data_IF_938104231251
#
_entry.id   IF_938104231251
#
_cell.length_a   1.000
_cell.length_b   1.000
_cell.length_c   1.000
_cell.angle_alpha   90.00
_cell.angle_beta   90.00
_cell.angle_gamma   90.00
#
_symmetry.space_group_name_H-M   'P 1'
#
loop_
_entity.id
_entity.type
_entity.pdbx_description
1 polymer ?
#
# COMPACT_ATOMS: atom_id res chain seq x y z
N UNK A 1 -14.77 -23.18 51.69
CA UNK A 1 -15.48 -22.04 51.97
C UNK A 1 -14.41 -20.76 51.50
N UNK A 2 -14.69 -20.38 50.31
CA UNK A 2 -14.51 -18.95 49.92
C UNK A 2 -13.68 -17.74 51.16
N UNK A 3 -12.94 -16.98 50.57
CA UNK A 3 -12.67 -15.86 49.55
C UNK A 3 -11.35 -15.04 49.82
N UNK A 4 -11.10 -14.52 48.79
CA UNK A 4 -11.25 -14.01 47.44
C UNK A 4 -10.62 -12.52 47.84
N UNK A 5 -9.70 -11.95 47.33
CA UNK A 5 -9.61 -10.34 46.55
C UNK A 5 -8.45 -9.93 45.77
N UNK A 6 -9.27 -10.02 44.42
CA UNK A 6 -8.96 -9.23 43.33
C UNK A 6 -8.06 -7.87 43.64
N UNK A 7 -6.75 -7.65 43.16
CA UNK A 7 -6.91 -6.19 42.62
C UNK A 7 -6.60 -5.65 41.08
N UNK A 8 -7.40 -5.43 40.63
CA UNK A 8 -7.73 -5.49 39.21
C UNK A 8 -6.33 -3.95 38.84
N UNK A 9 -5.47 -4.43 38.60
CA UNK A 9 -4.76 -3.28 37.44
C UNK A 9 -5.38 -3.15 36.07
N UNK A 10 -6.21 -1.85 36.08
CA UNK A 10 -7.23 -1.85 35.19
C UNK A 10 -5.63 -1.32 33.23
N UNK A 11 -5.84 -2.29 32.92
CA UNK A 11 -4.60 -2.14 31.99
C UNK A 11 -5.84 -0.98 31.07
N UNK A 12 -5.34 -0.09 30.69
CA UNK A 12 -5.85 1.14 29.57
C UNK A 12 -5.55 0.55 28.64
N UNK A 13 -6.74 0.08 27.75
CA UNK A 13 -6.13 0.08 26.23
C UNK A 13 -5.99 1.51 25.57
N UNK A 14 -4.85 1.51 24.80
CA UNK A 14 -4.89 2.70 24.55
C UNK A 14 -5.40 1.49 23.11
N UNK A 15 -6.28 2.11 22.84
CA UNK A 15 -7.07 1.86 21.28
C UNK A 15 -6.69 3.32 20.46
N UNK A 16 -5.50 2.82 19.76
CA UNK A 16 -5.41 3.70 18.95
C UNK A 16 -6.74 3.53 17.68
N UNK A 17 -8.15 4.61 17.77
CA UNK A 17 -8.91 4.63 17.21
C UNK A 17 -8.16 4.22 15.51
N UNK A 18 -9.08 3.06 15.04
CA UNK A 18 -9.20 2.96 13.70
C UNK A 18 -9.34 4.11 12.51
N UNK A 19 -10.60 5.10 13.24
CA UNK A 19 -10.39 6.41 12.99
C UNK A 19 -9.44 7.26 12.23
N UNK A 20 -8.56 7.04 13.10
CA UNK A 20 -7.21 7.54 12.93
C UNK A 20 -6.40 7.16 11.60
N UNK A 21 -6.48 5.51 11.32
CA UNK A 21 -5.94 4.76 10.34
C UNK A 21 -6.75 5.34 8.82
N UNK A 22 -8.12 5.10 8.94
CA UNK A 22 -9.22 5.60 8.02
C UNK A 22 -9.20 7.03 7.87
N UNK A 23 -9.19 7.73 8.72
CA UNK A 23 -8.91 9.45 8.09
C UNK A 23 -7.44 9.84 7.36
N UNK A 24 -6.51 8.76 7.84
CA UNK A 24 -5.18 9.13 6.95
C UNK A 24 -5.60 8.33 5.82
N UNK A 25 -5.66 7.70 5.45
CA UNK A 25 -6.14 7.08 3.95
C UNK A 25 -7.52 7.77 3.42
N UNK A 26 -8.34 8.37 3.54
CA UNK A 26 -9.20 9.15 3.22
C UNK A 26 -8.67 10.25 3.15
N UNK A 27 -7.94 10.43 3.48
CA UNK A 27 -6.64 11.87 3.45
C UNK A 27 -5.98 11.69 1.69
N UNK A 28 -5.39 10.55 1.45
CA UNK A 28 -4.74 10.07 0.58
C UNK A 28 -6.00 10.46 -0.80
N UNK A 29 -6.65 10.04 -0.72
CA UNK A 29 -7.79 9.75 -1.90
C UNK A 29 -8.72 11.28 -1.71
N UNK A 30 -8.62 12.34 -0.74
CA UNK A 30 -9.17 13.80 -0.66
C UNK A 30 -7.74 14.42 -1.41
N UNK A 31 -6.56 14.66 -0.97
CA UNK A 31 -5.15 14.93 -1.49
C UNK A 31 -5.10 14.82 -3.85
N UNK A 32 -6.09 13.30 -3.81
CA UNK A 32 -6.22 13.41 -5.58
C UNK A 32 -7.92 13.56 -5.85
N UNK A 33 -8.77 13.91 -5.34
CA UNK A 33 -9.94 14.98 -5.46
C UNK A 33 -9.63 16.13 -5.35
N UNK A 34 -9.60 17.09 -7.05
CA UNK A 34 -9.83 18.03 -6.85
C UNK A 34 -10.99 18.74 -6.17
N UNK A 35 -11.48 19.82 -5.30
CA UNK A 35 -12.57 20.22 -4.89
C UNK A 35 -13.26 20.94 -5.73
N UNK A 36 -12.91 21.04 -6.65
CA UNK A 36 -13.98 21.65 -7.95
C UNK A 36 -15.05 20.58 -9.10
N UNK A 37 -14.79 19.16 -8.70
CA UNK A 37 -15.59 18.28 -9.75
C UNK A 37 -17.24 18.23 -8.91
N UNK A 38 -17.85 19.53 -9.54
CA UNK A 38 -19.14 19.35 -9.15
C UNK A 38 -20.00 18.45 -9.30
N UNK A 39 -21.22 17.93 -8.51
CA UNK A 39 -22.04 16.68 -8.47
C UNK A 39 -22.20 16.70 -10.00
N UNK A 40 -22.28 15.79 -11.16
CA UNK A 40 -23.29 15.15 -11.23
C UNK A 40 -23.13 13.42 -11.94
N UNK A 41 -24.49 13.34 -11.08
CA UNK A 41 -24.63 11.56 -10.96
C UNK A 41 -24.41 11.28 -12.63
N UNK A 42 -23.47 10.50 -13.13
CA UNK A 42 -23.08 10.03 -14.41
C UNK A 42 -23.26 8.60 -14.36
N UNK A 43 -24.00 7.57 -15.35
CA UNK A 43 -24.02 6.48 -14.78
C UNK A 43 -22.63 5.50 -15.51
N UNK A 44 -22.56 4.55 -15.28
CA UNK A 44 -20.81 3.68 -15.31
C UNK A 44 -21.04 3.19 -16.30
N UNK A 45 -21.82 3.24 -17.26
CA UNK A 45 -21.92 1.94 -18.06
C UNK A 45 -21.88 3.03 -19.46
N UNK A 46 -22.49 4.07 -19.49
CA UNK A 46 -22.02 5.12 -20.33
C UNK A 46 -20.65 5.75 -20.77
N UNK A 47 -19.64 5.71 -19.33
CA UNK A 47 -17.98 6.29 -19.28
C UNK A 47 -17.24 5.50 -19.92
N UNK A 48 -17.28 4.60 -20.09
CA UNK A 48 -16.38 3.33 -21.07
C UNK A 48 -16.54 3.67 -22.56
N UNK A 49 -17.89 4.45 -22.90
CA UNK A 49 -18.10 4.78 -24.67
C UNK A 49 -17.86 5.62 -24.83
N UNK A 50 -17.58 6.55 -23.86
CA UNK A 50 -17.28 8.24 -24.33
C UNK A 50 -15.84 7.98 -24.25
N UNK A 51 -15.16 7.55 -23.68
CA UNK A 51 -13.39 7.39 -23.84
C UNK A 51 -13.03 6.81 -24.80
N UNK A 52 -13.81 6.68 -25.91
CA UNK A 52 -13.25 6.25 -26.98
C UNK A 52 -12.82 7.17 -28.25
N UNK A 53 -13.33 8.21 -28.04
CA UNK A 53 -12.52 9.22 -29.08
C UNK A 53 -12.51 10.74 -28.57
N UNK A 54 -12.85 11.27 -27.56
CA UNK A 54 -12.36 12.21 -26.75
C UNK A 54 -10.92 11.81 -26.11
N UNK A 55 -9.58 12.45 -26.72
CA UNK A 55 -8.12 12.04 -26.16
C UNK A 55 -8.34 12.39 -24.75
N UNK A 56 -7.18 11.94 -24.04
CA UNK A 56 -6.78 11.88 -22.49
C UNK A 56 -7.09 13.09 -22.16
N UNK A 57 -7.34 13.38 -21.02
CA UNK A 57 -7.53 15.04 -20.75
C UNK A 57 -6.24 14.98 -19.91
N UNK A 58 -5.86 16.35 -19.98
CA UNK A 58 -4.63 16.74 -19.26
C UNK A 58 -4.71 16.83 -17.88
N UNK A 59 -5.56 17.10 -16.97
CA UNK A 59 -5.98 16.61 -16.27
C UNK A 59 -5.70 15.48 -15.58
N UNK A 60 -5.74 14.09 -16.04
CA UNK A 60 -5.70 12.49 -15.97
C UNK A 60 -4.24 12.92 -15.97
N UNK A 61 -3.35 13.36 -17.27
CA UNK A 61 -1.92 13.68 -17.73
C UNK A 61 -0.99 13.55 -16.04
N UNK A 62 -1.57 15.14 -16.06
CA UNK A 62 -0.92 15.59 -14.59
C UNK A 62 -0.96 14.77 -13.69
N UNK A 63 -2.09 14.33 -13.24
CA UNK A 63 -1.84 13.94 -11.89
C UNK A 63 -1.15 12.39 -12.00
N UNK A 64 -0.78 11.71 -13.25
CA UNK A 64 -0.27 10.44 -13.33
C UNK A 64 0.79 10.96 -13.33
N UNK A 65 1.43 12.06 -14.02
CA UNK A 65 2.94 12.41 -13.74
C UNK A 65 3.47 12.74 -12.71
N UNK A 66 2.61 13.19 -11.86
CA UNK A 66 2.85 13.54 -10.46
C UNK A 66 2.94 12.26 -9.41
N UNK A 67 2.29 11.26 -9.86
CA UNK A 67 2.25 9.78 -9.20
C UNK A 67 3.62 8.98 -9.48
N UNK A 68 3.80 9.17 -11.10
CA UNK A 68 4.97 8.53 -11.64
C UNK A 68 6.30 9.39 -11.05
N UNK A 69 6.18 10.94 -10.40
CA UNK A 69 7.35 11.37 -9.88
C UNK A 69 7.80 10.90 -8.27
N UNK A 70 6.43 10.76 -7.76
CA UNK A 70 6.67 9.97 -6.36
C UNK A 70 7.31 9.04 -6.53
N UNK A 71 6.33 7.82 -7.42
CA UNK A 71 6.88 7.13 -7.57
C UNK A 71 9.13 6.44 -8.08
N UNK A 72 9.59 7.20 -8.67
CA UNK A 72 10.69 7.43 -8.90
C UNK A 72 11.43 8.16 -7.96
N UNK A 73 10.70 8.98 -7.04
CA UNK A 73 11.71 9.17 -5.69
C UNK A 73 11.52 7.77 -4.43
N UNK A 74 10.59 7.18 -4.83
CA UNK A 74 11.08 5.78 -3.46
C UNK A 74 11.81 5.01 -3.99
N UNK A 75 12.80 4.28 -3.12
CA UNK A 75 13.44 3.55 -3.35
C UNK A 75 12.64 2.39 -4.17
N UNK A 76 13.98 1.11 -4.76
CA UNK A 76 15.28 1.56 -5.05
C UNK A 76 14.82 2.76 -6.01
N UNK A 77 15.50 4.13 -6.06
CA UNK A 77 15.20 5.06 -6.78
C UNK A 77 15.53 4.89 -8.10
N UNK A 78 16.22 5.45 -8.84
CA UNK A 78 16.45 5.65 -10.23
C UNK A 78 17.39 4.36 -10.97
N UNK A 79 18.17 3.76 -9.74
CA UNK A 79 18.92 2.53 -10.43
C UNK A 79 18.75 0.99 -9.32
N UNK A 80 18.18 0.22 -9.62
CA UNK A 80 18.48 -1.02 -8.89
C UNK A 80 18.26 -2.07 -9.91
N UNK A 81 18.77 -3.28 -9.61
CA UNK A 81 18.86 -4.05 -10.59
C UNK A 81 17.32 -5.01 -10.31
N UNK A 82 16.46 -4.74 -9.65
CA UNK A 82 15.14 -5.09 -9.37
C UNK A 82 14.52 -5.30 -10.93
N UNK A 83 13.56 -6.09 -10.78
CA UNK A 83 12.63 -6.71 -11.70
C UNK A 83 11.70 -5.39 -12.46
N UNK A 84 11.75 -4.24 -12.04
CA UNK A 84 11.12 -2.87 -12.27
C UNK A 84 11.83 -2.10 -13.25
N UNK A 85 12.61 -2.21 -13.92
CA UNK A 85 13.45 -1.39 -15.03
C UNK A 85 12.29 -1.15 -16.31
N UNK A 86 11.01 -2.04 -16.46
CA UNK A 86 10.19 -1.51 -17.39
C UNK A 86 9.16 -0.46 -17.13
N UNK A 87 8.66 -0.35 -15.54
CA UNK A 87 7.29 0.23 -14.97
C UNK A 87 8.49 1.50 -15.00
N UNK A 88 9.78 1.85 -14.25
CA UNK A 88 10.49 2.70 -14.17
C UNK A 88 11.02 3.40 -15.45
N UNK A 89 11.21 2.79 -16.42
CA UNK A 89 11.36 3.04 -17.85
C UNK A 89 10.11 3.92 -18.56
N UNK A 90 8.62 3.47 -17.94
CA UNK A 90 7.60 4.03 -18.50
C UNK A 90 7.26 5.36 -17.62
N UNK A 91 7.66 5.34 -16.69
CA UNK A 91 7.53 6.66 -15.57
C UNK A 91 8.53 8.02 -16.32
N UNK A 92 10.04 6.92 -16.54
CA UNK A 92 10.78 8.47 -16.76
C UNK A 92 9.80 9.04 -18.38
N UNK A 93 9.93 7.69 -19.42
CA UNK A 93 9.61 7.88 -20.68
C UNK A 93 8.07 9.53 -20.54
N UNK A 94 7.10 9.17 -19.67
CA UNK A 94 5.77 9.85 -19.18
C UNK A 94 6.79 11.22 -18.86
N UNK A 95 7.05 11.59 -18.04
CA UNK A 95 8.05 12.27 -17.34
C UNK A 95 8.73 13.47 -18.17
N UNK A 96 9.42 12.59 -19.38
CA UNK A 96 10.35 13.76 -19.85
C UNK A 96 9.51 13.64 -21.55
N UNK A 97 7.95 13.22 -21.75
CA UNK A 97 7.15 13.05 -22.86
C UNK A 97 8.06 12.91 -24.05
N UNK A 98 8.96 12.03 -23.59
CA UNK A 98 9.69 11.44 -25.00
C UNK A 98 8.84 10.59 -25.64
N UNK A 99 7.54 9.87 -25.59
CA UNK A 99 6.80 9.23 -26.15
C UNK A 99 5.66 9.57 -26.56
N UNK A 100 4.73 9.53 -27.15
CA UNK A 100 3.34 9.01 -26.82
C UNK A 100 2.72 7.85 -26.34
N UNK A 101 1.64 8.01 -25.50
CA UNK A 101 1.07 6.62 -24.38
C UNK A 101 -0.26 6.43 -25.27
N UNK A 102 -0.38 5.43 -25.55
CA UNK A 102 -2.02 5.07 -25.70
C UNK A 102 -2.53 5.23 -24.37
N UNK A 103 -4.31 5.25 -24.45
CA UNK A 103 -4.90 6.08 -23.21
C UNK A 103 -4.78 4.02 -22.15
N UNK A 104 -4.64 3.18 -22.96
CA UNK A 104 -4.62 1.61 -22.48
C UNK A 104 -2.93 1.35 -21.21
N UNK A 105 -1.87 2.06 -22.21
CA UNK A 105 -0.79 2.30 -21.40
C UNK A 105 -0.88 3.23 -20.35
N UNK A 106 -1.32 4.04 -20.65
CA UNK A 106 -1.58 4.72 -19.68
C UNK A 106 -2.52 3.96 -17.87
N UNK A 107 -3.26 3.37 -18.45
CA UNK A 107 -3.85 2.92 -17.04
C UNK A 107 -3.32 1.89 -17.03
N UNK A 108 -2.84 1.35 -17.34
CA UNK A 108 -1.57 0.04 -17.10
C UNK A 108 -0.43 0.47 -15.96
N UNK A 109 0.10 1.83 -16.63
CA UNK A 109 1.03 2.37 -15.71
C UNK A 109 0.42 3.12 -14.44
N UNK A 110 -0.51 3.75 -14.72
CA UNK A 110 -1.57 4.25 -13.40
C UNK A 110 -1.79 2.72 -11.97
N UNK A 111 -2.37 1.96 -12.47
CA UNK A 111 -2.48 0.83 -11.95
C UNK A 111 -1.78 0.04 -11.34
N UNK A 112 -0.19 -0.07 -11.86
CA UNK A 112 0.82 -0.59 -11.32
C UNK A 112 1.52 0.54 -10.29
N UNK A 113 1.20 2.05 -10.56
CA UNK A 113 1.73 2.58 -9.53
C UNK A 113 0.90 2.96 -8.11
N UNK A 114 -0.38 2.52 -8.65
CA UNK A 114 -1.66 2.87 -7.43
C UNK A 114 -0.82 1.44 -6.71
N UNK A 115 -0.92 0.59 -7.13
CA UNK A 115 -0.96 -0.73 -6.40
C UNK A 115 0.46 -1.15 -5.61
N UNK A 116 1.49 -0.60 -5.92
CA UNK A 116 2.69 -0.17 -5.56
C UNK A 116 2.78 0.58 -4.05
N UNK A 117 2.32 1.60 -4.72
CA UNK A 117 2.32 2.44 -3.82
C UNK A 117 1.69 2.60 -2.15
N UNK A 118 0.39 2.24 -2.92
CA UNK A 118 -0.69 1.42 -1.85
C UNK A 118 -0.37 1.06 -0.87
N UNK A 119 0.57 -0.68 -1.73
CA UNK A 119 0.95 -1.82 -0.84
C UNK A 119 2.22 -1.01 0.23
N UNK A 120 3.36 0.17 -0.30
CA UNK A 120 3.74 0.62 0.84
C UNK A 120 3.71 1.40 1.90
N UNK A 121 2.49 1.74 1.48
CA UNK A 121 1.18 2.65 2.03
C UNK A 121 0.71 1.68 3.38
N UNK A 122 0.10 0.90 2.64
CA UNK A 122 -0.28 -0.42 3.82
C UNK A 122 1.03 -0.94 4.80
N UNK A 123 2.17 -1.41 4.27
CA UNK A 123 3.01 -2.22 5.01
C UNK A 123 3.72 -1.17 6.09
N UNK A 124 3.36 0.21 5.71
CA UNK A 124 3.87 1.72 6.33
C UNK A 124 2.97 1.81 7.83
N UNK A 125 1.60 1.57 7.21
CA UNK A 125 0.57 2.02 8.41
C UNK A 125 0.58 0.51 8.95
N UNK A 126 0.70 -0.87 8.92
CA UNK A 126 0.73 -1.63 9.77
C UNK A 126 1.72 -1.45 10.33
N UNK A 127 3.25 -1.35 9.98
CA UNK A 127 4.14 -0.90 10.82
C UNK A 127 4.16 -0.28 12.12
N UNK A 128 3.67 1.03 11.61
CA UNK A 128 3.12 2.03 12.78
C UNK A 128 2.27 1.56 13.93
N UNK A 129 1.43 1.17 13.01
CA UNK A 129 0.02 0.95 13.88
C UNK A 129 -0.07 -0.06 15.06
N UNK A 130 0.99 -1.53 14.42
CA UNK A 130 1.81 -2.03 15.55
C UNK A 130 2.70 -2.01 16.16
N UNK A 131 2.71 -0.56 16.49
CA UNK A 131 4.41 -0.18 17.04
C UNK A 131 5.54 -1.20 16.71
N UNK A 132 5.83 -1.32 15.12
CA UNK A 132 7.12 -1.77 15.37
C UNK A 132 7.78 -1.22 15.06
N UNK A 133 9.08 -0.74 14.80
CA UNK A 133 10.73 0.18 14.80
C UNK A 133 10.11 0.25 12.83
N UNK A 134 10.26 1.76 12.73
CA UNK A 134 10.74 1.79 11.03
C UNK A 134 11.91 0.93 11.03
N UNK A 135 11.98 0.36 10.07
CA UNK A 135 13.72 -0.21 9.69
C UNK A 135 14.87 0.74 8.76
N UNK A 136 15.32 0.95 9.61
CA UNK A 136 16.48 2.04 9.05
C UNK A 136 16.08 3.22 9.26
N UNK A 137 15.00 3.49 10.21
CA UNK A 137 14.33 4.71 11.27
C UNK A 137 13.57 5.45 9.31
N UNK A 138 13.15 4.60 7.94
CA UNK A 138 12.52 5.37 7.44
C UNK A 138 11.15 4.37 6.70
N UNK A 139 10.34 5.04 6.02
CA UNK A 139 9.10 4.52 5.73
C UNK A 139 9.36 3.70 4.43
N UNK A 140 8.52 2.55 3.97
CA UNK A 140 8.40 1.36 3.19
C UNK A 140 8.61 1.89 1.91
N UNK A 141 8.34 3.24 1.59
CA UNK A 141 8.53 3.77 0.13
C UNK A 141 10.32 4.31 0.04
N UNK A 142 10.81 4.32 1.07
CA UNK A 142 12.39 5.22 1.25
C UNK A 142 12.84 4.09 1.71
N UNK A 143 12.65 3.05 1.89
CA UNK A 143 13.41 1.81 2.51
C UNK A 143 13.93 1.24 1.47
N UNK A 144 15.57 0.68 1.64
CA UNK A 144 16.45 0.09 0.39
C UNK A 144 16.43 -1.61 0.90
N UNK A 145 15.75 -2.40 0.18
CA UNK A 145 15.90 -3.52 -0.16
C UNK A 145 17.06 -4.13 0.02
N UNK A 146 18.28 -3.80 -0.81
CA UNK A 146 19.67 -4.69 -0.31
C UNK A 146 19.75 -4.54 1.10
N UNK A 147 19.68 -4.04 2.18
CA UNK A 147 19.96 -4.38 3.32
C UNK A 147 19.29 -5.58 3.92
N UNK A 148 18.10 -5.91 3.20
CA UNK A 148 17.55 -7.20 4.06
C UNK A 148 18.61 -8.20 4.12
N UNK A 149 19.59 -8.19 3.43
CA UNK A 149 21.10 -8.69 3.51
C UNK A 149 22.17 -8.97 4.87
N UNK A 150 21.55 -7.84 5.67
CA UNK A 150 22.45 -7.82 7.13
C UNK A 150 21.77 -8.75 7.62
N UNK A 151 20.09 -9.16 7.58
CA UNK A 151 19.50 -9.74 8.45
C UNK A 151 20.27 -11.05 8.65
N UNK A 152 19.85 -12.32 9.86
CA UNK A 152 20.57 -13.88 9.63
C UNK A 152 19.27 -14.34 8.49
N UNK A 153 19.93 -14.70 7.56
CA UNK A 153 18.86 -15.64 6.39
C UNK A 153 17.97 -16.74 6.84
N UNK A 154 18.02 -17.50 7.68
CA UNK A 154 17.29 -18.48 8.52
C UNK A 154 16.23 -17.61 8.53
N UNK A 155 16.54 -16.31 9.69
CA UNK A 155 15.07 -16.17 10.08
C UNK A 155 14.30 -15.02 9.34
N UNK A 156 15.05 -14.56 8.23
CA UNK A 156 14.26 -13.43 7.33
C UNK A 156 13.37 -14.44 6.16
N UNK A 157 14.09 -15.69 5.98
CA UNK A 157 13.42 -16.71 4.97
C UNK A 157 12.43 -17.16 5.87
N UNK A 158 12.12 -17.78 6.84
CA UNK A 158 10.77 -17.89 7.44
C UNK A 158 10.03 -17.07 7.93
N UNK A 159 10.46 -15.87 8.19
CA UNK A 159 9.41 -14.60 8.47
C UNK A 159 8.30 -14.00 7.23
N UNK A 160 9.57 -14.28 6.06
CA UNK A 160 8.80 -13.58 4.90
C UNK A 160 7.80 -15.13 4.22
N UNK A 161 8.01 -16.56 4.68
CA UNK A 161 6.97 -17.21 4.11
C UNK A 161 5.82 -17.36 5.09
N UNK A 162 5.85 -16.84 6.00
CA UNK A 162 4.91 -16.63 7.11
C UNK A 162 3.87 -15.47 6.79
N UNK A 163 4.77 -14.77 5.82
CA UNK A 163 3.94 -13.84 5.41
C UNK A 163 3.30 -13.41 3.98
N UNK A 164 3.38 -14.38 3.13
CA UNK A 164 3.53 -14.46 1.40
C UNK A 164 1.94 -13.61 1.14
N UNK A 165 1.31 -14.43 2.11
CA UNK A 165 -0.32 -13.82 1.93
C UNK A 165 -0.97 -13.22 2.60
N UNK A 166 0.25 -12.09 3.57
CA UNK A 166 -0.78 -10.77 3.96
C UNK A 166 -0.89 -10.11 3.44
N UNK A 167 -0.48 -9.88 1.86
CA UNK A 167 -0.61 -8.55 0.60
C UNK A 167 -1.68 -9.16 -0.63
N UNK A 168 -2.75 -8.41 -1.44
CA UNK A 168 -3.53 -9.14 -2.30
C UNK A 168 -2.59 -9.27 -3.47
N UNK A 169 -2.34 -10.36 -4.32
CA UNK A 169 -1.54 -10.21 -5.39
C UNK A 169 -1.73 -9.34 -6.58
N UNK A 170 -0.70 -9.16 -7.22
CA UNK A 170 -0.69 -8.37 -8.10
C UNK A 170 -1.34 -8.49 -9.40
N UNK A 171 -2.30 -7.79 -9.98
CA UNK A 171 -3.04 -8.54 -11.29
C UNK A 171 -1.96 -8.42 -12.32
N UNK A 172 -2.44 -8.71 -13.77
CA UNK A 172 -1.25 -8.56 -14.82
C UNK A 172 -1.55 -7.21 -15.80
N UNK A 173 -2.33 -6.09 -14.77
CA UNK A 173 -1.66 -4.43 -14.91
C UNK A 173 -1.38 -3.73 -14.04
N UNK A 174 -1.06 -4.53 -12.85
CA UNK A 174 0.11 -4.16 -11.62
C UNK A 174 1.37 -4.51 -11.68
N UNK A 175 1.89 -4.75 -12.84
CA UNK A 175 3.43 -5.23 -13.04
C UNK A 175 3.68 -6.69 -13.01
N UNK A 176 5.11 -6.97 -12.76
CA UNK A 176 5.30 -8.24 -12.71
C UNK A 176 5.06 -9.22 -11.37
N UNK A 177 4.84 -10.58 -11.65
CA UNK A 177 4.88 -11.01 -9.83
C UNK A 177 6.08 -10.95 -9.93
N UNK A 178 6.20 -10.90 -8.41
CA UNK A 178 6.98 -11.04 -7.21
C UNK A 178 7.74 -9.54 -6.97
N UNK A 179 7.33 -8.31 -7.34
CA UNK A 179 7.41 -7.32 -6.29
C UNK A 179 6.86 -7.44 -5.16
N UNK A 180 8.12 -7.53 -4.09
CA UNK A 180 7.80 -8.24 -2.85
C UNK A 180 8.33 -7.27 -1.55
N UNK A 181 9.01 -5.75 -1.64
CA UNK A 181 9.33 -4.89 -1.04
C UNK A 181 8.78 -5.22 -0.01
N UNK A 182 7.08 -4.36 0.15
CA UNK A 182 6.34 -4.83 0.89
C UNK A 182 6.36 -5.75 2.61
N UNK A 183 6.64 -7.02 1.82
CA UNK A 183 6.78 -7.98 2.60
C UNK A 183 8.71 -7.66 3.53
N UNK A 184 9.23 -7.48 2.79
CA UNK A 184 10.34 -7.38 3.43
C UNK A 184 11.02 -6.48 4.08
N UNK A 185 10.13 -5.30 3.69
CA UNK A 185 9.65 -4.19 5.04
C UNK A 185 9.41 -4.26 6.34
N UNK A 186 8.28 -5.13 6.37
CA UNK A 186 7.68 -5.86 7.81
C UNK A 186 8.70 -6.72 8.38
N UNK A 187 9.49 -8.17 7.40
CA UNK A 187 10.23 -8.68 7.84
C UNK A 187 11.46 -8.29 8.81
N UNK A 188 11.92 -7.20 7.96
CA UNK A 188 13.03 -6.22 8.76
C UNK A 188 12.23 -5.21 9.77
N UNK A 189 11.46 -4.73 9.89
CA UNK A 189 10.18 -4.18 10.99
C UNK A 189 10.47 -4.91 12.03
N UNK A 190 9.79 -6.36 11.89
CA UNK A 190 9.62 -7.63 13.18
C UNK A 190 10.98 -8.13 13.61
N UNK A 191 12.58 -8.49 12.87
CA UNK A 191 13.51 -8.66 13.35
C UNK A 191 13.87 -7.36 14.17
N UNK A 192 13.68 -6.24 13.95
CA UNK A 192 14.29 -5.13 14.72
C UNK A 192 13.32 -4.94 15.97
N UNK A 193 12.77 -5.24 16.09
CA UNK A 193 11.76 -5.18 17.22
C UNK A 193 12.07 -6.18 18.56
N UNK A 194 13.40 -6.89 18.10
CA UNK A 194 13.40 -7.80 18.84
C UNK A 194 13.04 -8.53 19.87
N UNK A 195 11.97 -9.29 19.56
CA UNK A 195 10.74 -9.67 19.96
C UNK A 195 11.04 -11.46 20.43
N UNK A 196 10.69 -11.59 21.76
CA UNK A 196 10.17 -13.25 21.55
C UNK A 196 9.46 -13.67 20.63
N UNK A 197 9.76 -15.17 20.49
CA UNK A 197 9.11 -16.00 19.64
C UNK A 197 7.73 -15.95 19.17
N UNK A 198 6.95 -15.54 20.50
CA UNK A 198 5.63 -15.84 20.78
C UNK A 198 5.54 -14.78 20.40
N UNK A 199 6.05 -13.15 20.75
CA UNK A 199 5.44 -12.32 20.72
C UNK A 199 5.47 -11.99 18.81
N UNK A 200 6.57 -12.50 18.41
CA UNK A 200 6.55 -12.31 17.07
C UNK A 200 5.45 -13.08 16.28
N UNK A 201 5.05 -14.30 16.41
CA UNK A 201 3.63 -15.30 16.02
C UNK A 201 2.62 -14.03 16.59
N UNK A 202 2.12 -13.47 17.91
CA UNK A 202 1.07 -12.84 18.10
C UNK A 202 0.95 -11.48 16.81
N UNK A 203 2.12 -10.54 16.79
CA UNK A 203 2.43 -9.80 16.09
C UNK A 203 1.76 -10.12 14.01
N UNK A 204 2.46 -11.18 13.71
CA UNK A 204 2.08 -11.47 12.39
C UNK A 204 0.77 -12.36 12.41
N UNK A 205 -0.10 -12.45 13.50
CA UNK A 205 -1.48 -12.55 13.55
C UNK A 205 -2.19 -11.56 13.67
N UNK A 206 -1.79 -10.45 14.66
CA UNK A 206 -2.27 -9.22 14.18
C UNK A 206 -2.44 -8.08 12.83
N UNK A 207 -1.54 -8.65 12.44
CA UNK A 207 -1.00 -8.05 11.22
C UNK A 207 -2.03 -8.52 9.76
N UNK A 208 -2.41 -9.87 9.67
CA UNK A 208 -3.17 -10.53 9.23
C UNK A 208 -5.14 -9.92 9.15
N UNK A 209 -5.31 -10.23 11.15
CA UNK A 209 -6.52 -9.47 10.96
C UNK A 209 -6.69 -7.96 10.55
N UNK A 210 -5.65 -7.16 10.70
CA UNK A 210 -5.76 -5.43 10.96
C UNK A 210 -6.05 -5.63 8.87
N UNK A 211 -5.44 -6.65 8.05
CA UNK A 211 -5.14 -6.06 6.85
C UNK A 211 -7.00 -6.99 6.29
N UNK A 212 -7.19 -7.97 6.85
CA UNK A 212 -8.69 -8.60 6.75
C UNK A 212 -9.64 -7.59 7.46
N UNK A 213 -9.50 -6.97 8.06
CA UNK A 213 -10.67 -5.85 8.43
C UNK A 213 -10.32 -4.15 7.59
N UNK A 214 -9.11 -3.96 6.83
CA UNK A 214 -9.30 -3.07 6.44
C UNK A 214 -10.12 -3.61 4.66
N UNK A 215 -9.89 -4.70 4.51
CA UNK A 215 -10.38 -5.44 3.07
C UNK A 215 -12.10 -5.52 3.19
N UNK A 216 -12.69 -5.80 4.24
CA UNK A 216 -14.25 -5.95 4.54
C UNK A 216 -14.34 -4.55 4.68
N UNK A 217 -13.96 -3.26 5.00
CA UNK A 217 -14.49 -2.29 5.09
C UNK A 217 -14.67 -1.50 3.72
N UNK A 218 -13.76 -2.11 2.68
CA UNK A 218 -13.84 -1.67 1.85
C UNK A 218 -14.46 -2.28 0.97
N UNK A 219 -15.05 -3.74 1.16
CA UNK A 219 -16.28 -4.43 0.31
C UNK A 219 -17.32 -3.66 0.53
N UNK A 220 -17.68 -3.50 2.35
CA UNK A 220 -19.20 -2.55 2.59
C UNK A 220 -19.57 -1.84 1.74
N UNK A 221 -18.29 -0.61 1.81
CA UNK A 221 -18.43 0.84 1.24
C UNK A 221 -18.81 0.43 -0.47
N UNK A 222 -18.60 -0.42 -0.84
CA UNK A 222 -18.94 -0.70 -2.23
C UNK A 222 -20.21 -1.06 -2.54
N UNK A 223 -20.48 -2.00 -1.47
CA UNK A 223 -21.87 -2.35 -1.69
C UNK A 223 -23.05 -1.10 -1.71
N UNK A 224 -22.58 -0.40 -0.30
CA UNK A 224 -23.35 0.80 0.14
C UNK A 224 -23.35 1.36 -1.26
N UNK A 225 -22.71 2.16 -1.68
CA UNK A 225 -22.27 2.90 -3.19
C UNK A 225 -23.78 2.35 -3.81
N UNK A 226 -23.35 0.60 -4.34
CA UNK A 226 -24.36 0.54 -5.49
C UNK A 226 -25.89 0.30 -4.92
N UNK A 227 -26.38 0.04 -3.30
CA UNK A 227 -27.83 0.30 -2.82
C UNK A 227 -27.82 1.55 -2.95
N UNK A 228 -27.48 2.66 -2.91
CA UNK A 228 -27.57 4.16 -3.08
C UNK A 228 -28.32 4.23 -3.91
N UNK A 229 -28.44 4.04 -5.68
CA UNK A 229 -28.45 4.19 -6.92
C UNK A 229 -29.73 3.62 -6.78
#
# INVERSE_FOLDING_TARGET
>A
MTTGKDIGVRSKRTGLLLADLQSRWDSIDVLNRDPLAGDTGIDNTALADIRGDYGVSLSYITGLRRLARRYLQSFPGRDSLSPNTMLHQQCSDLLARQRGFSPGELGRIESALQYRMGMSCLANQLVVGFSLPLPQGVPCDEWDEDNKSSYGQKERSSLFHRLLSLFPSANPNQGVKGWTKPYWYIVSALIEADLSPSQVDRKIQQLFEAVEEIRQTQEDRCVDIIKSK
#
